data_IF_122682702854
#
_entry.id   IF_122682702854
#
_cell.length_a   1.000
_cell.length_b   1.000
_cell.length_c   1.000
_cell.angle_alpha   90.00
_cell.angle_beta   90.00
_cell.angle_gamma   90.00
#
_symmetry.space_group_name_H-M   'P 1'
#
loop_
_entity.id
_entity.type
_entity.pdbx_description
1 polymer ?
#
# COMPACT_ATOMS: atom_id res chain seq x y z
N UNK A 1 8.36 17.93 -20.29
CA UNK A 1 7.66 16.21 -20.39
C UNK A 1 8.41 15.20 -20.23
N UNK A 2 7.92 14.59 -19.27
CA UNK A 2 8.36 13.03 -18.34
C UNK A 2 8.11 11.82 -19.65
N UNK A 3 9.75 11.39 -20.04
CA UNK A 3 9.41 10.90 -21.26
C UNK A 3 9.49 9.35 -20.93
N UNK A 4 8.14 8.39 -20.72
CA UNK A 4 7.76 7.27 -20.71
C UNK A 4 8.58 6.19 -21.22
N UNK A 5 9.92 5.76 -20.96
CA UNK A 5 10.51 4.96 -21.82
C UNK A 5 10.43 3.68 -21.73
N UNK A 6 10.71 2.67 -22.57
CA UNK A 6 10.28 1.31 -22.22
C UNK A 6 11.08 0.29 -20.67
N UNK A 7 12.32 0.73 -20.21
CA UNK A 7 12.56 0.65 -19.08
C UNK A 7 11.55 1.08 -17.89
N UNK A 8 11.10 2.22 -17.90
CA UNK A 8 9.94 2.46 -16.99
C UNK A 8 8.72 1.76 -17.17
N UNK A 9 8.09 1.50 -18.54
CA UNK A 9 6.89 0.44 -18.35
C UNK A 9 7.62 -1.07 -18.20
N UNK A 10 8.78 -1.70 -18.15
CA UNK A 10 8.98 -2.52 -17.78
C UNK A 10 9.34 -2.41 -16.67
N UNK A 11 9.61 -1.42 -15.82
CA UNK A 11 9.49 -1.58 -14.33
C UNK A 11 8.44 -1.24 -13.75
N UNK A 12 7.31 -0.74 -14.00
CA UNK A 12 6.34 -0.70 -14.01
C UNK A 12 5.24 -1.56 -13.79
N UNK A 13 5.09 -2.90 -15.11
CA UNK A 13 4.58 -3.77 -15.38
C UNK A 13 5.20 -4.98 -13.84
N UNK A 14 7.05 -4.89 -13.79
CA UNK A 14 7.69 -6.18 -12.62
C UNK A 14 6.79 -5.39 -11.51
N UNK A 15 6.87 -3.69 -11.39
CA UNK A 15 6.05 -3.73 -10.01
C UNK A 15 4.66 -3.90 -9.90
N UNK A 16 3.99 -3.73 -10.53
CA UNK A 16 2.79 -4.44 -10.29
C UNK A 16 2.42 -5.69 -10.58
N UNK A 17 3.12 -7.48 -10.91
CA UNK A 17 3.81 -8.06 -11.12
C UNK A 17 3.88 -8.42 -9.65
N UNK A 18 4.98 -7.96 -8.87
CA UNK A 18 4.96 -8.08 -7.49
C UNK A 18 4.14 -7.77 -6.82
N UNK A 19 3.46 -6.86 -6.91
CA UNK A 19 1.94 -6.00 -6.10
C UNK A 19 1.41 -7.43 -6.16
N UNK A 20 0.68 -7.43 -7.44
CA UNK A 20 -0.46 -8.79 -7.75
C UNK A 20 0.23 -9.96 -7.19
N UNK A 21 1.34 -10.50 -7.37
CA UNK A 21 2.03 -11.29 -7.07
C UNK A 21 2.09 -12.47 -5.88
N UNK A 22 2.35 -11.17 -4.57
CA UNK A 22 2.22 -11.28 -3.39
C UNK A 22 1.89 -12.35 -2.66
N UNK A 23 2.94 -13.66 -1.96
CA UNK A 23 2.36 -14.30 -1.29
C UNK A 23 1.27 -14.04 -0.80
N UNK A 24 -0.03 -14.81 -0.84
CA UNK A 24 -1.57 -15.30 -0.48
C UNK A 24 -1.31 -14.47 0.79
N UNK A 25 -2.01 -13.35 1.17
CA UNK A 25 -2.39 -13.00 2.15
C UNK A 25 -3.01 -13.87 3.24
N UNK A 26 -1.99 -13.41 4.00
CA UNK A 26 -1.99 -14.69 5.57
C UNK A 26 -3.10 -14.48 6.09
N UNK A 27 -3.83 -15.93 6.27
CA UNK A 27 -5.09 -15.83 6.93
C UNK A 27 -4.90 -14.88 8.29
N UNK A 28 -5.73 -14.16 8.97
CA UNK A 28 -5.69 -13.18 9.63
C UNK A 28 -5.63 -14.37 11.27
N UNK A 29 -4.62 -14.47 12.04
CA UNK A 29 -5.15 -15.11 13.15
C UNK A 29 -5.14 -14.31 14.31
N UNK A 30 -6.90 -14.23 14.85
CA UNK A 30 -7.13 -13.10 15.77
C UNK A 30 -6.61 -13.77 17.42
N UNK A 31 -5.40 -14.42 17.70
CA UNK A 31 -5.37 -14.35 18.75
C UNK A 31 -3.89 -13.86 18.85
N UNK A 32 -3.36 -13.50 17.95
CA UNK A 32 -2.22 -13.12 18.10
C UNK A 32 -2.02 -11.66 17.22
N UNK A 33 -1.11 -10.05 17.61
CA UNK A 33 -1.25 -9.34 18.08
C UNK A 33 -0.84 -8.59 16.26
N UNK A 34 -1.71 -7.64 15.48
CA UNK A 34 -2.12 -7.18 14.68
C UNK A 34 -0.82 -6.13 14.79
N UNK A 35 0.02 -5.21 13.68
CA UNK A 35 0.73 -4.48 13.78
C UNK A 35 0.34 -3.70 12.30
N UNK A 36 -0.30 -2.32 12.49
CA UNK A 36 -0.36 -1.19 11.43
C UNK A 36 0.61 0.02 11.14
N UNK A 37 0.74 -0.73 9.84
CA UNK A 37 2.09 0.82 8.96
C UNK A 37 1.07 1.51 8.36
N UNK A 38 1.02 2.60 9.23
CA UNK A 38 0.49 3.73 8.47
C UNK A 38 1.12 4.54 7.50
N UNK A 39 1.06 5.24 5.91
CA UNK A 39 1.68 6.40 5.45
C UNK A 39 0.32 7.40 4.71
N UNK A 40 0.66 8.34 4.71
CA UNK A 40 -0.09 9.61 4.21
C UNK A 40 0.46 10.83 3.38
N UNK A 41 0.00 10.78 2.14
CA UNK A 41 0.10 11.23 1.14
C UNK A 41 -0.55 12.53 1.39
N UNK A 42 -0.53 13.56 0.49
CA UNK A 42 -1.09 15.11 0.46
C UNK A 42 -2.47 14.42 -0.06
N UNK A 43 -2.29 13.22 -0.90
CA UNK A 43 -4.03 13.02 -1.83
C UNK A 43 -4.30 11.88 -1.17
N UNK A 44 -3.70 10.84 -0.12
CA UNK A 44 -4.52 9.89 0.36
C UNK A 44 -3.98 9.18 1.58
N UNK A 45 -4.25 8.26 2.01
CA UNK A 45 -3.57 7.43 3.05
C UNK A 45 -3.77 6.03 2.41
N UNK A 46 -2.59 5.61 2.96
CA UNK A 46 -2.20 4.16 2.53
C UNK A 46 -2.03 3.18 3.81
N UNK A 47 -2.13 2.04 4.11
CA UNK A 47 -2.21 0.88 5.23
C UNK A 47 -2.10 -0.48 5.35
N UNK A 48 -1.19 -0.88 5.79
CA UNK A 48 -0.86 -2.02 5.60
C UNK A 48 -0.80 -2.58 7.07
N UNK A 49 -1.70 -3.57 7.05
CA UNK A 49 -1.87 -4.91 8.26
C UNK A 49 -0.99 -6.11 8.30
N UNK A 50 0.11 -6.00 8.90
CA UNK A 50 1.24 -6.91 9.48
C UNK A 50 1.06 -8.16 9.92
N UNK A 51 1.24 -9.20 10.31
CA UNK A 51 1.56 -10.19 11.51
C UNK A 51 2.52 -11.11 11.26
N UNK A 52 3.58 -11.54 12.45
CA UNK A 52 4.74 -11.88 12.28
C UNK A 52 5.18 -11.90 10.90
N UNK A 53 5.68 -10.21 10.37
CA UNK A 53 6.68 -10.07 9.54
C UNK A 53 5.47 -10.70 7.99
N UNK A 54 4.45 -11.00 7.84
CA UNK A 54 3.57 -11.35 6.74
C UNK A 54 2.27 -10.32 6.56
N UNK A 55 2.17 -10.17 5.52
CA UNK A 55 1.08 -8.77 5.40
C UNK A 55 -0.24 -9.58 5.04
N UNK A 56 -1.15 -9.63 5.88
CA UNK A 56 -2.83 -9.58 6.17
C UNK A 56 -3.48 -8.90 5.07
N UNK A 57 -3.25 -7.66 5.24
CA UNK A 57 -3.87 -7.01 4.38
C UNK A 57 -3.43 -5.44 3.80
N UNK A 58 -3.84 -5.20 2.50
CA UNK A 58 -3.71 -3.35 2.58
C UNK A 58 -4.83 -2.93 2.24
N UNK A 59 -4.90 -1.52 2.85
CA UNK A 59 -5.98 -0.57 2.79
C UNK A 59 -5.27 0.16 2.22
N UNK A 60 -6.25 1.35 1.20
CA UNK A 60 -5.89 2.44 1.11
C UNK A 60 -7.17 3.16 0.82
N UNK A 61 -7.32 4.54 1.29
CA UNK A 61 -8.31 5.38 1.20
C UNK A 61 -7.83 7.05 0.37
N UNK A 62 -8.65 7.57 -0.60
CA UNK A 62 -8.24 8.99 -0.88
C UNK A 62 -8.65 9.79 0.51
N UNK A 63 -7.96 10.93 0.54
CA UNK A 63 -8.70 11.70 2.04
C UNK A 63 -9.43 12.26 1.30
N UNK A 64 -10.25 12.61 2.19
CA UNK A 64 -11.56 13.48 1.71
C UNK A 64 -11.11 14.97 1.26
N UNK A 65 -11.73 15.75 0.47
CA UNK A 65 -12.03 17.37 0.51
C UNK A 65 -11.32 17.63 2.00
N UNK A 66 -11.89 17.53 3.21
CA UNK A 66 -11.53 18.67 4.03
C UNK A 66 -10.74 17.86 4.77
N UNK A 67 -10.16 16.49 4.92
CA UNK A 67 -9.14 15.78 5.44
C UNK A 67 -7.74 16.22 4.91
N UNK A 68 -7.64 16.61 3.86
CA UNK A 68 -6.63 17.12 2.73
C UNK A 68 -5.95 19.23 3.56
N UNK A 69 -6.62 19.49 4.45
CA UNK A 69 -6.64 20.86 4.63
C UNK A 69 -6.13 20.52 6.29
N UNK A 70 -6.14 19.21 6.78
CA UNK A 70 -5.75 19.44 8.49
C UNK A 70 -3.95 19.45 8.16
N UNK A 71 -3.83 20.28 9.50
CA UNK A 71 -2.08 20.09 9.34
C UNK A 71 -1.81 19.35 9.77
N UNK A 72 -0.91 18.16 9.21
CA UNK A 72 0.39 17.84 9.05
C UNK A 72 1.46 17.66 10.47
#
# INVERSE_FOLDING_TARGET
AFVWDKKCEESFQELKKRLTTTPVLTLPDAKKPFVVYCDASKMGLGGVLMQKSKVVAYASRQLKTHERNYPT
#
